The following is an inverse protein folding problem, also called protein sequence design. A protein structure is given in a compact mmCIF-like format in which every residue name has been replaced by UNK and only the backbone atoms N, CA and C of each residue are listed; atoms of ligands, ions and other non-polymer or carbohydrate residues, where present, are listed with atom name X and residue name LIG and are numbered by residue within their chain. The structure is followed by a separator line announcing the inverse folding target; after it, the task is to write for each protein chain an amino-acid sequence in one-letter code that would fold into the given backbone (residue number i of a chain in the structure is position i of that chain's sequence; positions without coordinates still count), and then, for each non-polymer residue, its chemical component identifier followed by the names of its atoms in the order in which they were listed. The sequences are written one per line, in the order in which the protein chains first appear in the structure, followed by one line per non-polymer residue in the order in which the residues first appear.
data_IF_867746386425
#
_entry.id   IF_867746386425
#
_cell.length_a   1.000
_cell.length_b   1.000
_cell.length_c   1.000
_cell.angle_alpha   90.00
_cell.angle_beta   90.00
_cell.angle_gamma   90.00
#
_symmetry.space_group_name_H-M   'P 1'
#
loop_
_entity.id
_entity.type
_entity.pdbx_description
1 polymer ?
#
# COMPACT_ATOMS: atom_id res chain seq x y z
N UNK A 1 1.00 -34.08 -3.59
CA UNK A 1 1.36 -32.41 -3.24
C UNK A 1 0.53 -32.24 -2.40
N UNK A 2 0.54 -31.93 -1.13
CA UNK A 2 -0.18 -31.36 -0.34
C UNK A 2 0.49 -29.53 -0.90
N UNK A 3 -0.58 -28.68 -1.23
CA UNK A 3 0.24 -27.26 -1.32
C UNK A 3 -0.11 -26.99 0.20
N UNK A 4 0.66 -26.55 1.33
CA UNK A 4 1.15 -26.00 1.93
C UNK A 4 0.44 -24.08 2.09
N UNK A 5 -0.86 -23.68 1.89
CA UNK A 5 -1.20 -22.76 2.41
C UNK A 5 -0.51 -21.57 3.18
N UNK A 6 0.35 -21.21 3.23
CA UNK A 6 0.83 -20.51 4.49
C UNK A 6 0.18 -19.33 4.02
N UNK A 7 -0.33 -19.20 5.59
CA UNK A 7 -0.91 -18.13 6.20
C UNK A 7 0.35 -17.16 6.51
N UNK A 8 0.14 -16.14 5.84
CA UNK A 8 0.94 -15.11 6.32
C UNK A 8 0.54 -14.43 7.26
N UNK A 9 1.38 -14.66 8.41
CA UNK A 9 1.17 -14.02 9.79
C UNK A 9 1.56 -12.95 9.94
N UNK A 10 0.62 -11.92 9.47
CA UNK A 10 1.30 -10.45 9.66
C UNK A 10 1.43 -10.09 11.13
N UNK A 11 2.63 -9.80 11.40
CA UNK A 11 3.62 -8.89 12.33
C UNK A 11 2.44 -7.76 12.80
N UNK A 12 1.94 -7.89 13.82
CA UNK A 12 0.72 -6.44 14.09
C UNK A 12 1.99 -5.60 14.11
N UNK A 13 1.53 -4.79 13.35
CA UNK A 13 1.59 -3.56 13.00
C UNK A 13 0.75 -2.85 12.98
N UNK A 14 0.87 -1.03 13.22
CA UNK A 14 0.15 -0.01 13.84
C UNK A 14 -0.11 0.83 11.85
N UNK A 15 -1.16 0.69 11.54
CA UNK A 15 -1.13 1.54 10.65
C UNK A 15 -1.99 3.05 11.17
N UNK A 16 -1.13 3.77 10.46
CA UNK A 16 -1.11 5.57 10.82
C UNK A 16 -2.63 5.80 9.75
N UNK A 17 -3.38 6.81 9.94
CA UNK A 17 -4.52 7.10 9.16
C UNK A 17 -4.30 8.13 9.47
N UNK A 18 -3.78 9.18 8.17
CA UNK A 18 -4.17 10.47 8.70
C UNK A 18 -4.97 11.44 7.00
N UNK A 19 -5.82 12.27 7.76
CA UNK A 19 -6.14 12.95 6.39
C UNK A 19 -5.85 13.94 6.12
N UNK A 20 -5.11 14.29 5.13
CA UNK A 20 -4.07 15.56 4.44
C UNK A 20 -5.12 16.32 3.50
N UNK A 21 -4.75 17.68 3.86
CA UNK A 21 -5.12 18.76 3.30
C UNK A 21 -4.64 20.29 3.58
N UNK A 22 -4.05 21.06 2.33
CA UNK A 22 -4.63 21.66 0.95
C UNK A 22 -3.52 20.68 0.32
N UNK A 23 -2.32 20.28 1.14
CA UNK A 23 -1.01 19.19 0.54
C UNK A 23 -0.75 18.02 1.05
N UNK A 24 -0.03 17.27 0.14
CA UNK A 24 0.26 15.63 0.64
C UNK A 24 1.17 15.64 1.88
N UNK A 25 1.60 16.85 2.14
CA UNK A 25 2.28 17.18 3.61
C UNK A 25 1.55 18.12 4.75
N UNK A 26 0.12 18.41 4.44
CA UNK A 26 -0.66 19.21 5.43
C UNK A 26 -1.33 18.35 6.24
N UNK A 27 -1.31 17.92 7.18
CA UNK A 27 -2.35 17.37 8.18
C UNK A 27 -3.53 18.35 8.70
N UNK A 28 -4.56 18.18 7.71
CA UNK A 28 -5.75 18.65 8.32
C UNK A 28 -5.80 17.74 9.37
N UNK A 29 -6.53 16.28 9.83
CA UNK A 29 -7.09 15.27 10.93
C UNK A 29 -6.08 14.35 11.01
N UNK A 30 -6.40 14.08 12.46
CA UNK A 30 -5.15 12.98 12.78
C UNK A 30 -4.24 13.19 13.27
N UNK A 31 -2.75 12.22 13.42
CA UNK A 31 -2.97 10.89 12.86
C UNK A 31 -4.08 9.78 13.53
N UNK A 32 -4.74 9.48 13.61
CA UNK A 32 -4.93 7.79 14.18
C UNK A 32 -4.05 6.85 14.21
N UNK A 33 -4.36 5.74 15.04
CA UNK A 33 -3.50 4.91 14.85
C UNK A 33 -4.22 3.75 14.87
N UNK A 34 -4.22 2.82 14.41
CA UNK A 34 -4.84 1.33 14.45
C UNK A 34 -3.94 0.00 14.55
N UNK A 35 -4.19 -0.88 15.12
CA UNK A 35 -3.36 -2.05 14.66
C UNK A 35 -4.59 -3.11 13.56
N UNK A 36 -2.95 -3.42 12.91
CA UNK A 36 -3.96 -4.40 11.82
C UNK A 36 -3.63 -6.13 12.90
N UNK A 37 -5.05 -6.59 12.65
CA UNK A 37 -4.97 -7.84 13.19
C UNK A 37 -5.47 -8.56 11.77
N UNK A 38 -5.88 -9.98 12.11
CA UNK A 38 -6.00 -11.00 11.43
C UNK A 38 -7.63 -11.08 11.04
N UNK A 39 -8.13 -10.19 11.78
CA UNK A 39 -9.88 -10.00 11.44
C UNK A 39 -9.90 -8.25 10.90
N UNK A 40 -10.33 -7.80 10.35
CA UNK A 40 -11.00 -6.79 9.81
C UNK A 40 -11.15 -5.57 11.09
N UNK A 41 -10.37 -4.43 11.30
CA UNK A 41 -10.77 -3.65 12.31
C UNK A 41 -11.17 -2.38 11.76
N UNK A 42 -12.13 -1.83 12.34
CA UNK A 42 -13.29 -0.60 12.13
C UNK A 42 -13.38 0.54 12.99
N UNK A 43 -12.50 1.68 12.31
CA UNK A 43 -12.63 2.76 13.28
C UNK A 43 -14.29 3.41 13.08
N UNK A 44 -15.03 3.67 13.71
CA UNK A 44 -16.13 4.43 13.75
C UNK A 44 -15.62 5.71 13.92
N UNK A 45 -16.41 6.65 12.76
CA UNK A 45 -15.73 8.29 13.01
C UNK A 45 -17.31 8.59 12.84
N UNK A 46 -17.63 9.17 14.49
CA UNK A 46 -18.92 10.09 14.38
C UNK A 46 -18.52 11.17 13.53
N UNK A 47 -19.60 12.31 13.04
CA UNK A 47 -19.87 13.17 12.28
C UNK A 47 -18.70 14.43 13.27
N UNK A 48 -17.38 14.78 12.30
CA UNK A 48 -16.67 16.13 13.95
C UNK A 48 -15.76 15.19 15.02
N UNK A 49 -15.93 13.78 14.65
CA UNK A 49 -15.02 13.00 15.68
C UNK A 49 -13.98 13.98 16.07
N UNK A 50 -12.93 12.91 16.65
CA UNK A 50 -11.69 12.71 17.10
C UNK A 50 -10.41 12.45 15.63
N UNK A 51 -9.17 12.51 15.87
CA UNK A 51 -8.34 12.26 15.13
C UNK A 51 -8.66 12.49 13.97
N UNK A 52 -8.41 11.38 12.91
CA UNK A 52 -8.69 11.76 11.58
C UNK A 52 -10.52 11.31 11.42
N UNK A 53 -10.96 11.15 12.32
CA UNK A 53 -12.16 11.21 12.26
C UNK A 53 -13.24 12.90 12.14
N UNK A 54 -12.21 14.07 12.72
CA UNK A 54 -12.38 15.21 12.43
C UNK A 54 -12.80 15.45 10.80
N UNK A 55 -12.30 14.57 10.07
CA UNK A 55 -12.50 15.24 8.93
C UNK A 55 -13.44 15.17 8.01
N UNK A 56 -14.41 14.28 9.06
CA UNK A 56 -15.27 13.81 8.03
C UNK A 56 -16.75 14.55 9.45
N UNK A 57 -17.84 15.42 7.88
CA UNK A 57 -19.10 16.02 8.02
C UNK A 57 -20.12 15.42 8.63
N UNK A 58 -20.02 13.89 8.69
CA UNK A 58 -21.19 13.28 8.52
C UNK A 58 -20.26 11.72 9.42
N UNK A 59 -21.32 10.78 9.45
CA UNK A 59 -20.54 9.60 10.32
C UNK A 59 -20.17 8.18 8.72
N UNK A 60 -18.75 8.35 9.03
CA UNK A 60 -17.88 7.09 8.29
C UNK A 60 -17.48 6.18 8.97
N UNK A 61 -16.82 5.47 8.44
CA UNK A 61 -16.29 4.00 8.46
C UNK A 61 -14.90 3.60 8.49
N UNK A 62 -13.63 3.44 8.61
CA UNK A 62 -12.62 3.29 7.98
C UNK A 62 -12.34 1.90 8.36
N UNK A 63 -12.35 0.97 7.58
CA UNK A 63 -12.06 -0.45 7.83
C UNK A 63 -10.83 -1.07 7.33
N UNK A 64 -9.66 -0.78 8.21
CA UNK A 64 -8.63 -1.64 8.03
C UNK A 64 -8.43 -3.22 7.71
N UNK A 65 -7.90 -4.27 6.56
CA UNK A 65 -8.27 -5.79 6.26
C UNK A 65 -6.35 -5.81 6.29
N UNK A 66 -6.64 -6.98 5.79
CA UNK A 66 -5.28 -7.55 6.00
C UNK A 66 -4.65 -6.51 4.51
N UNK A 67 -5.34 -6.68 3.28
CA UNK A 67 -4.57 -6.06 2.56
C UNK A 67 -4.99 -4.90 1.71
N UNK A 68 -6.30 -4.55 2.49
CA UNK A 68 -7.23 -4.02 2.26
C UNK A 68 -7.72 -2.62 3.23
N UNK A 69 -7.97 -1.38 2.04
CA UNK A 69 -8.30 -0.11 3.24
C UNK A 69 -9.61 0.21 2.86
N UNK A 70 -10.59 0.41 3.28
CA UNK A 70 -12.04 0.66 3.22
C UNK A 70 -12.26 2.18 4.26
N UNK A 71 -12.85 3.13 3.23
CA UNK A 71 -13.37 4.14 3.83
C UNK A 71 -14.38 4.11 3.19
N UNK A 72 -16.16 4.61 4.23
CA UNK A 72 -17.53 4.10 3.83
C UNK A 72 -17.66 5.48 4.52
N UNK A 73 -18.26 6.20 3.75
CA UNK A 73 -19.44 7.89 4.39
C UNK A 73 -20.42 8.12 4.24
N UNK A 74 -21.33 8.08 5.37
CA UNK A 74 -22.86 8.45 4.81
C UNK A 74 -23.00 9.83 4.51
N UNK A 75 -22.69 10.63 3.98
CA UNK A 75 -22.84 11.93 3.63
C UNK A 75 -22.90 12.20 1.94
N UNK A 76 -23.92 13.30 1.61
CA UNK A 76 -23.46 13.92 0.52
C UNK A 76 -23.04 14.80 0.67
N UNK A 77 -21.47 15.04 0.19
CA UNK A 77 -20.66 16.41 0.52
C UNK A 77 -19.83 16.05 -0.50
N UNK A 78 -18.56 16.96 -0.57
CA UNK A 78 -17.65 17.49 -1.52
C UNK A 78 -16.42 17.52 -1.11
N UNK A 79 -15.39 16.83 -1.45
CA UNK A 79 -13.93 17.29 -1.06
C UNK A 79 -13.36 18.61 -1.57
N UNK A 80 -13.21 19.30 -0.96
CA UNK A 80 -12.96 21.10 -1.58
C UNK A 80 -11.78 20.56 -2.63
N UNK A 81 -11.82 21.61 -3.28
CA UNK A 81 -10.76 21.57 -4.72
C UNK A 81 -9.54 22.33 -3.92
N UNK A 82 -8.76 21.35 -3.83
CA UNK A 82 -7.33 21.85 -3.60
C UNK A 82 -6.16 20.75 -3.94
N UNK A 83 -4.78 21.44 -4.10
CA UNK A 83 -3.51 20.48 -4.73
C UNK A 83 -3.88 19.13 -4.22
N UNK A 84 -3.93 18.85 -2.97
CA UNK A 84 -4.77 17.46 -2.04
C UNK A 84 -5.59 17.74 -1.43
N UNK A 85 -6.61 16.80 -1.62
CA UNK A 85 -7.09 16.26 -0.69
C UNK A 85 -8.16 15.26 -0.32
N UNK A 86 -7.41 14.05 0.92
CA UNK A 86 -7.87 12.61 0.95
C UNK A 86 -7.38 12.12 2.14
N UNK A 87 -7.19 10.88 2.14
CA UNK A 87 -6.67 10.10 3.28
C UNK A 87 -5.14 9.23 2.76
N UNK A 88 -4.59 9.44 3.69
CA UNK A 88 -3.06 8.67 4.06
C UNK A 88 -3.22 7.18 4.59
N UNK A 89 -3.02 6.14 4.33
CA UNK A 89 -2.36 4.94 4.77
C UNK A 89 -1.14 4.70 5.53
N UNK A 90 -0.30 4.77 6.33
CA UNK A 90 1.06 4.70 5.86
C UNK A 90 1.55 3.52 7.30
N UNK A 91 2.42 3.85 7.59
CA UNK A 91 3.59 2.81 8.64
C UNK A 91 2.89 1.05 8.25
N UNK A 92 2.85 0.68 6.73
CA UNK A 92 2.49 -0.54 6.34
C UNK A 92 3.24 -1.77 6.37
N UNK A 93 3.65 -2.13 7.49
CA UNK A 93 4.37 -3.23 7.08
C UNK A 93 3.63 -4.07 7.18
N UNK A 94 4.29 -4.91 5.93
CA UNK A 94 3.97 -6.28 5.79
C UNK A 94 4.98 -7.58 5.88
N UNK A 95 5.64 -7.31 6.45
CA UNK A 95 7.07 -8.52 6.70
C UNK A 95 8.34 -8.36 6.21
N UNK A 96 8.87 -9.27 6.40
CA UNK A 96 10.50 -8.79 6.19
C UNK A 96 10.69 -8.91 4.72
N UNK A 97 10.75 -7.98 4.04
CA UNK A 97 11.43 -7.21 2.84
C UNK A 97 10.31 -7.27 1.95
N UNK A 98 9.29 -7.47 2.29
CA UNK A 98 7.95 -6.81 1.74
C UNK A 98 7.95 -5.43 1.39
N UNK A 99 7.04 -5.21 0.41
CA UNK A 99 6.61 -3.74 -0.21
C UNK A 99 5.48 -3.67 -0.91
N UNK A 100 4.84 -2.69 -1.17
CA UNK A 100 3.69 -2.16 -1.56
C UNK A 100 4.20 -1.86 -3.16
N UNK A 101 3.78 -3.07 -4.18
CA UNK A 101 3.90 -3.55 -5.46
C UNK A 101 2.80 -2.95 -6.50
N UNK A 102 2.12 -2.41 -5.65
CA UNK A 102 0.55 -2.43 -6.64
C UNK A 102 -0.59 -1.99 -6.09
N UNK A 103 -1.70 -1.76 -6.69
CA UNK A 103 -2.81 -1.76 -5.99
C UNK A 103 -4.22 -1.75 -6.64
N UNK A 104 -5.65 -2.02 -6.59
CA UNK A 104 -6.46 -2.21 -7.02
C UNK A 104 -7.17 -0.57 -6.76
N UNK A 105 -8.54 -0.45 -7.21
CA UNK A 105 -9.38 0.25 -6.29
C UNK A 105 -10.60 0.08 -6.90
N UNK A 106 -11.67 0.04 -5.67
CA UNK A 106 -12.68 -0.23 -5.69
C UNK A 106 -13.84 0.70 -5.47
N UNK A 107 -14.42 1.69 -5.91
CA UNK A 107 -15.52 2.53 -5.58
C UNK A 107 -16.89 2.64 -6.65
N UNK A 108 -17.35 3.50 -5.93
CA UNK A 108 -18.81 4.36 -6.16
C UNK A 108 -18.76 5.72 -6.09
N UNK A 109 -17.74 6.21 -5.73
CA UNK A 109 -17.46 7.62 -5.84
C UNK A 109 -17.21 8.18 -6.91
N UNK A 110 -18.16 9.20 -7.60
CA UNK A 110 -17.82 9.49 -9.18
C UNK A 110 -16.61 10.02 -9.07
N UNK A 111 -16.42 10.35 -10.34
CA UNK A 111 -14.51 10.79 -10.66
C UNK A 111 -13.63 10.32 -10.01
N UNK A 112 -13.74 9.46 -8.85
CA UNK A 112 -12.54 8.65 -8.88
C UNK A 112 -12.18 7.81 -9.25
N UNK A 113 -10.45 7.93 -9.30
CA UNK A 113 -10.04 7.08 -10.47
C UNK A 113 -8.39 6.39 -10.32
N UNK A 114 -8.08 5.47 -10.36
CA UNK A 114 -7.36 4.58 -10.13
C UNK A 114 -5.21 5.90 -10.32
N UNK A 115 -5.56 7.15 -11.31
CA UNK A 115 -4.77 7.73 -11.25
C UNK A 115 -4.80 9.00 -10.30
N UNK A 116 -5.70 8.94 -9.12
CA UNK A 116 -5.86 9.87 -7.74
C UNK A 116 -5.61 8.81 -7.02
N UNK A 117 -4.90 7.66 -6.92
CA UNK A 117 -4.19 7.05 -6.03
C UNK A 117 -2.94 7.30 -6.27
N UNK A 118 -1.98 7.49 -5.32
CA UNK A 118 -0.35 7.03 -5.23
C UNK A 118 0.11 6.29 -4.15
N UNK A 119 0.94 5.86 -4.11
CA UNK A 119 1.56 4.83 -3.16
C UNK A 119 3.39 4.49 -3.40
N UNK A 120 3.82 4.22 -2.00
CA UNK A 120 5.02 4.28 -1.87
C UNK A 120 5.31 2.92 -1.34
N UNK A 121 6.66 2.04 -0.88
CA UNK A 121 6.71 1.02 -0.47
C UNK A 121 5.84 0.14 0.89
N UNK A 122 5.27 1.47 2.30
CA UNK A 122 4.68 1.64 3.10
C UNK A 122 3.60 2.33 3.11
N UNK A 123 3.29 2.91 2.23
CA UNK A 123 2.09 4.00 2.42
C UNK A 123 1.22 3.91 1.08
N UNK A 124 -0.37 3.80 1.37
CA UNK A 124 -1.18 4.14 0.21
C UNK A 124 -1.79 5.59 0.76
N UNK A 125 -2.03 6.28 -0.49
CA UNK A 125 -3.29 7.76 -0.35
C UNK A 125 -4.30 7.61 -1.39
N UNK A 126 -5.00 7.99 -1.26
CA UNK A 126 -6.03 8.86 -2.54
C UNK A 126 -6.55 10.07 -2.36
N UNK A 127 -6.60 11.08 -3.46
CA UNK A 127 -6.73 12.02 -3.94
C UNK A 127 -8.29 12.72 -4.09
N UNK A 128 -9.02 12.99 -3.33
CA UNK A 128 -10.59 12.88 -3.63
C UNK A 128 -10.84 14.60 -3.84
N UNK A 129 -9.72 15.46 -4.04
CA UNK A 129 -9.76 16.80 -4.52
C UNK A 129 -11.05 17.31 -5.39
N UNK A 130 -11.99 18.21 -5.22
CA UNK A 130 -12.83 18.26 -6.33
C UNK A 130 -13.55 17.59 -6.50
N UNK A 131 -13.93 16.16 -5.79
CA UNK A 131 -14.95 15.68 -5.94
C UNK A 131 -15.77 15.53 -5.28
N UNK A 132 -17.06 15.43 -5.70
CA UNK A 132 -18.93 15.69 -5.14
C UNK A 132 -19.21 14.07 -5.50
N UNK A 133 -20.31 13.86 -4.19
CA UNK A 133 -21.01 12.56 -4.03
C UNK A 133 -22.44 13.12 -3.42
N UNK A 134 -23.37 13.13 -5.11
CA UNK A 134 -24.60 13.01 -4.39
C UNK A 134 -25.57 11.65 -3.96
N UNK A 135 -24.61 10.80 -3.88
CA UNK A 135 -24.98 9.31 -3.80
C UNK A 135 -24.75 9.09 -2.17
N UNK A 136 -25.61 8.71 -1.18
CA UNK A 136 -25.18 8.21 -0.37
C UNK A 136 -25.23 7.09 0.26
N UNK A 137 -24.68 5.89 1.08
CA UNK A 137 -23.12 6.41 1.31
C UNK A 137 -22.32 5.79 -0.15
N UNK A 138 -20.85 6.75 0.21
CA UNK A 138 -20.34 6.38 -1.08
C UNK A 138 -19.17 5.29 -0.55
N UNK A 139 -18.19 4.97 -0.71
CA UNK A 139 -17.22 4.09 -0.85
C UNK A 139 -15.95 3.77 -1.49
N UNK A 140 -15.21 3.73 -0.92
CA UNK A 140 -13.88 3.55 -1.59
C UNK A 140 -12.88 2.62 -0.56
N UNK A 141 -12.67 1.90 -1.18
CA UNK A 141 -11.50 0.57 -1.37
C UNK A 141 -10.28 0.67 -1.95
N UNK A 142 -9.11 0.57 -0.87
CA UNK A 142 -7.64 -0.01 -1.85
C UNK A 142 -7.16 -0.92 -1.84
N UNK A 143 -7.01 -2.06 -2.23
CA UNK A 143 -6.42 -3.59 -2.30
C UNK A 143 -5.18 -3.25 -2.76
N UNK A 144 -4.13 -3.34 -1.88
CA UNK A 144 -3.06 -3.16 -2.04
C UNK A 144 -2.04 -4.87 -2.43
N UNK A 145 -1.51 -4.96 -3.52
CA UNK A 145 -0.58 -5.98 -3.66
C UNK A 145 1.00 -6.06 -3.20
N UNK A 146 1.26 -6.95 -2.43
CA UNK A 146 2.52 -7.20 -1.93
C UNK A 146 3.76 -8.21 -2.87
N UNK A 147 4.96 -7.35 -2.24
CA UNK A 147 6.15 -8.22 -2.97
C UNK A 147 7.12 -8.36 -1.93
N UNK A 148 8.31 -9.43 -2.10
CA UNK A 148 9.61 -8.88 -1.96
C UNK A 148 10.25 -8.32 -3.68
N UNK A 149 10.63 -7.06 -3.40
CA UNK A 149 11.44 -6.60 -4.51
C UNK A 149 12.26 -7.43 -4.91
N UNK A 150 12.50 -7.66 -6.18
CA UNK A 150 13.13 -9.12 -6.82
C UNK A 150 14.52 -7.97 -6.87
N UNK A 151 15.64 -8.43 -5.86
CA UNK A 151 17.16 -8.17 -5.96
C UNK A 151 17.25 -8.55 -7.21
N UNK A 152 17.60 -8.01 -8.29
CA UNK A 152 17.82 -8.07 -9.74
C UNK A 152 17.94 -9.43 -10.19
N UNK A 153 17.70 -10.25 -10.89
CA UNK A 153 17.93 -11.40 -11.41
C UNK A 153 19.07 -10.79 -12.61
N UNK A 154 18.99 -9.48 -12.88
CA UNK A 154 20.10 -8.99 -13.60
C UNK A 154 21.41 -8.78 -12.57
N UNK A 155 21.61 -8.78 -11.78
CA UNK A 155 22.71 -8.95 -10.84
C UNK A 155 23.14 -10.69 -10.76
N UNK A 156 22.59 -11.50 -10.50
CA UNK A 156 23.23 -12.52 -10.61
C UNK A 156 23.21 -13.21 -11.38
N UNK A 157 22.82 -12.87 -12.91
CA UNK A 157 23.33 -13.45 -14.57
C UNK A 157 25.06 -13.26 -14.72
N UNK A 158 25.40 -11.78 -14.18
CA UNK A 158 26.43 -11.76 -14.54
C UNK A 158 27.30 -12.18 -13.66
N UNK A 159 27.40 -12.23 -12.38
CA UNK A 159 27.83 -13.25 -11.63
C UNK A 159 27.74 -14.76 -12.02
N UNK A 160 26.49 -15.26 -12.21
CA UNK A 160 26.91 -16.57 -13.21
C UNK A 160 27.94 -17.09 -14.16
N UNK A 161 27.91 -16.03 -15.30
CA UNK A 161 28.17 -15.96 -16.06
C UNK A 161 29.87 -15.79 -15.99
N UNK A 162 30.27 -14.92 -15.09
CA UNK A 162 31.62 -14.82 -14.65
C UNK A 162 32.18 -16.19 -13.57
N UNK A 163 31.51 -16.68 -13.30
CA UNK A 163 31.57 -17.99 -12.54
C UNK A 163 32.09 -19.44 -13.33
N UNK A 164 31.25 -19.42 -14.34
CA UNK A 164 30.76 -20.37 -15.55
C UNK A 164 32.09 -19.65 -16.44
N UNK A 165 32.85 -18.83 -16.47
CA UNK A 165 33.74 -18.21 -17.52
C UNK A 165 35.17 -18.71 -16.51
N UNK A 166 35.24 -18.26 -15.47
CA UNK A 166 36.40 -19.08 -14.67
C UNK A 166 36.51 -19.94 -14.64
N UNK A 167 35.67 -20.83 -14.30
CA UNK A 167 35.87 -22.34 -13.87
C UNK A 167 36.11 -22.95 -15.92
N UNK A 168 36.03 -22.66 -16.99
CA UNK A 168 36.27 -22.57 -18.01
C UNK A 168 37.75 -22.35 -18.12
N UNK A 169 38.15 -20.88 -17.73
CA UNK A 169 39.58 -20.71 -18.23
C UNK A 169 40.63 -21.34 -16.84
N UNK A 170 40.21 -22.39 -15.90
CA UNK A 170 41.00 -22.99 -14.84
C UNK A 170 41.04 -24.39 -15.60
N UNK A 171 39.56 -24.61 -16.29
CA UNK A 171 39.48 -26.08 -17.41
C UNK A 171 41.09 -26.15 -18.50
N UNK A 172 40.85 -25.13 -19.16
CA UNK A 172 41.89 -24.94 -20.23
C UNK A 172 43.13 -24.65 -19.50
N UNK A 173 43.57 -24.35 -18.42
CA UNK A 173 44.82 -24.23 -18.20
C UNK A 173 45.62 -26.01 -17.73
N UNK A 174 44.38 -26.77 -17.66
CA UNK A 174 45.38 -27.89 -17.19
C UNK A 174 45.43 -28.94 -18.07
N UNK A 175 44.91 -28.54 -19.20
CA UNK A 175 44.74 -29.07 -20.78
C UNK A 175 46.47 -28.63 -21.11
N UNK A 176 47.06 -27.54 -20.98
CA UNK A 176 48.34 -27.40 -21.75
C UNK A 176 49.47 -27.65 -21.13
N UNK A 177 49.44 -27.97 -19.88
CA UNK A 177 50.40 -28.80 -18.91
C UNK A 177 50.77 -30.34 -19.57
N UNK A 178 50.45 -31.22 -20.18
CA UNK A 178 50.08 -32.55 -20.24
C UNK A 178 50.69 -32.67 -22.26
N UNK A 179 51.38 -31.81 -22.80
CA UNK A 179 51.81 -31.82 -23.74
C UNK A 179 53.01 -31.61 -24.38
N UNK A 180 54.27 -31.84 -23.43
CA UNK A 180 55.89 -31.99 -23.16
C UNK A 180 55.60 -33.55 -23.24
#
# INVERSE_FOLDING_TARGET
MRQRIRREVWWATDVTITYLSPTVTSVFAGPTVLPITTNPTTLDCPAFGSGVCHAFVENAAITIGADSFTVVEDSGNSYATEPFNGIQFSNLDFGPGEKITGFSLLTNLPGLTAADVSFTNDSIMYNGSGLSFETSPYFITLNVTTGVPETSTWVMMPAGLAGLGFAGYRGSRKRAAWSD
#
